data_IF_946575627191
#
_entry.id   IF_946575627191
#
_cell.length_a   1.000
_cell.length_b   1.000
_cell.length_c   1.000
_cell.angle_alpha   90.00
_cell.angle_beta   90.00
_cell.angle_gamma   90.00
#
_symmetry.space_group_name_H-M   'P 1'
#
loop_
_entity.id
_entity.type
_entity.pdbx_description
1 polymer ?
#
# COMPACT_ATOMS: atom_id res chain seq x y z
N UNK A 1 -54.99 -13.66 -43.34
CA UNK A 1 -54.20 -14.06 -42.84
C UNK A 1 -53.51 -13.10 -41.27
N UNK A 2 -53.51 -13.59 -40.52
CA UNK A 2 -53.55 -13.33 -39.00
C UNK A 2 -52.19 -14.14 -38.81
N UNK A 3 -51.62 -12.96 -38.46
CA UNK A 3 -50.28 -13.61 -37.57
C UNK A 3 -50.38 -13.19 -35.98
N UNK A 4 -50.41 -14.50 -35.49
CA UNK A 4 -50.33 -14.10 -33.63
C UNK A 4 -48.98 -13.93 -33.26
N UNK A 5 -48.33 -12.78 -33.40
CA UNK A 5 -47.19 -12.59 -32.46
C UNK A 5 -47.60 -13.16 -31.10
N UNK A 6 -46.40 -14.23 -30.52
CA UNK A 6 -46.79 -14.72 -29.31
C UNK A 6 -45.68 -13.43 -28.42
N UNK A 7 -46.24 -13.32 -27.31
CA UNK A 7 -45.09 -12.40 -26.25
C UNK A 7 -43.51 -13.32 -26.20
N UNK A 8 -42.72 -12.77 -26.10
CA UNK A 8 -41.61 -13.91 -25.34
C UNK A 8 -41.50 -13.73 -23.72
N UNK A 9 -42.08 -15.18 -23.42
CA UNK A 9 -42.03 -15.15 -21.98
C UNK A 9 -40.39 -16.08 -21.48
N UNK A 10 -39.47 -15.42 -21.11
CA UNK A 10 -38.55 -16.17 -19.92
C UNK A 10 -38.33 -14.55 -19.62
N UNK A 11 -39.19 -14.84 -18.58
CA UNK A 11 -38.85 -13.65 -17.04
C UNK A 11 -38.57 -14.61 -16.13
N UNK A 12 -37.44 -14.94 -15.78
CA UNK A 12 -37.21 -15.87 -14.59
C UNK A 12 -37.92 -14.92 -13.13
N UNK A 13 -38.83 -15.85 -12.78
CA UNK A 13 -40.02 -15.14 -11.85
C UNK A 13 -39.12 -14.75 -10.44
N UNK A 14 -39.25 -13.95 -10.13
CA UNK A 14 -38.59 -12.83 -9.06
C UNK A 14 -38.77 -14.17 -7.63
N UNK A 15 -37.82 -14.55 -7.33
CA UNK A 15 -37.97 -15.62 -5.96
C UNK A 15 -38.03 -14.66 -4.58
N UNK A 16 -38.84 -14.82 -4.42
CA UNK A 16 -39.52 -14.23 -2.90
C UNK A 16 -38.89 -14.79 -2.03
N UNK A 17 -37.76 -13.84 -2.00
CA UNK A 17 -37.14 -14.30 -0.47
C UNK A 17 -38.01 -13.58 0.69
N UNK A 18 -38.02 -15.05 1.60
CA UNK A 18 -39.24 -14.92 2.64
C UNK A 18 -38.83 -13.32 3.28
N UNK A 19 -39.61 -12.37 3.37
CA UNK A 19 -39.51 -11.01 4.47
C UNK A 19 -39.78 -11.30 5.70
N UNK A 20 -38.73 -12.24 6.13
CA UNK A 20 -38.68 -12.29 7.63
C UNK A 20 -37.58 -10.65 8.57
N UNK A 21 -38.67 -10.26 8.26
CA UNK A 21 -38.77 -9.15 8.77
C UNK A 21 -38.26 -9.24 10.37
N UNK A 22 -36.87 -8.91 11.07
CA UNK A 22 -36.90 -9.28 12.10
C UNK A 22 -36.77 -7.59 13.17
N UNK A 23 -37.86 -8.14 13.84
CA UNK A 23 -38.63 -6.79 14.45
C UNK A 23 -37.74 -6.17 15.44
N UNK A 24 -36.28 -6.84 15.74
CA UNK A 24 -35.51 -6.20 16.97
C UNK A 24 -34.74 -5.22 15.95
N UNK A 25 -34.39 -4.11 16.71
CA UNK A 25 -33.57 -3.02 16.22
C UNK A 25 -32.09 -3.66 16.61
N UNK A 26 -31.16 -3.87 15.61
CA UNK A 26 -30.19 -4.65 15.66
C UNK A 26 -29.16 -4.11 16.24
N UNK A 27 -29.53 -2.34 15.67
CA UNK A 27 -28.63 -1.17 15.76
C UNK A 27 -28.10 -0.88 17.47
N UNK A 28 -29.04 -0.73 18.62
CA UNK A 28 -29.19 -0.74 20.02
C UNK A 28 -28.00 -1.77 20.47
N UNK A 29 -28.50 -3.04 20.09
CA UNK A 29 -27.98 -3.97 20.75
C UNK A 29 -26.00 -3.73 19.93
N UNK A 30 -25.83 -3.64 18.82
CA UNK A 30 -24.55 -3.24 18.00
C UNK A 30 -23.50 -2.17 18.43
N UNK A 31 -24.35 -1.38 18.79
CA UNK A 31 -23.94 -0.07 19.93
C UNK A 31 -23.39 -0.64 21.46
N UNK A 32 -23.99 -1.03 21.71
CA UNK A 32 -23.62 -1.28 23.32
C UNK A 32 -22.80 -2.31 23.19
N UNK A 33 -22.89 -3.64 22.06
CA UNK A 33 -21.62 -4.28 22.01
C UNK A 33 -20.31 -3.55 21.90
N UNK A 34 -20.28 -2.91 20.43
CA UNK A 34 -19.06 -2.01 20.35
C UNK A 34 -18.68 -1.30 21.42
N UNK A 35 -19.60 -1.18 22.50
CA UNK A 35 -19.20 0.24 23.21
C UNK A 35 -18.44 -1.09 24.45
N UNK A 36 -19.25 -2.38 24.93
CA UNK A 36 -18.69 -3.40 25.81
C UNK A 36 -17.19 -3.35 25.66
N UNK A 37 -16.95 -4.13 23.72
CA UNK A 37 -15.89 -4.52 23.63
C UNK A 37 -14.61 -3.44 23.74
N UNK A 38 -14.87 -2.21 23.18
CA UNK A 38 -14.10 -0.85 23.47
C UNK A 38 -13.31 -0.71 25.43
N UNK A 39 -14.56 -1.00 26.21
CA UNK A 39 -14.27 -1.25 27.14
C UNK A 39 -13.32 -2.18 27.53
N UNK A 40 -13.73 -3.47 27.72
CA UNK A 40 -13.41 -4.51 27.94
C UNK A 40 -11.92 -4.90 27.47
N UNK A 41 -11.66 -3.85 26.26
CA UNK A 41 -10.02 -3.92 25.72
C UNK A 41 -8.99 -2.95 26.48
N UNK A 42 -9.36 -2.37 26.78
CA UNK A 42 -8.89 -1.22 27.72
C UNK A 42 -7.85 -1.70 29.14
N UNK A 43 -6.90 -1.31 29.39
CA UNK A 43 -6.48 -1.88 31.00
C UNK A 43 -7.09 -0.81 32.30
N UNK A 44 -7.49 -0.30 31.98
CA UNK A 44 -8.36 0.39 33.04
C UNK A 44 -9.67 0.10 33.88
N UNK A 45 -10.20 -1.44 32.37
CA UNK A 45 -11.14 -1.74 33.12
C UNK A 45 -11.07 -2.85 34.24
N UNK A 46 -9.80 -3.34 33.90
CA UNK A 46 -9.08 -4.23 34.79
C UNK A 46 -8.70 -3.53 36.65
N UNK A 47 -8.33 -2.35 36.32
CA UNK A 47 -8.01 -1.23 37.29
C UNK A 47 -9.35 -1.11 37.74
N UNK A 48 -10.13 -0.71 37.30
CA UNK A 48 -11.69 -0.70 37.61
C UNK A 48 -12.35 -1.81 38.52
N UNK A 49 -12.29 -2.98 38.02
CA UNK A 49 -12.80 -4.18 38.39
C UNK A 49 -11.94 -4.43 39.90
N UNK A 50 -10.68 -4.64 40.11
CA UNK A 50 -9.45 -5.35 40.76
C UNK A 50 -10.02 -3.89 42.26
N UNK A 51 -10.23 -2.75 41.74
CA UNK A 51 -10.70 -1.14 42.80
C UNK A 51 -12.36 -1.96 43.23
N UNK A 52 -12.98 -2.32 42.66
CA UNK A 52 -14.35 -3.01 42.61
C UNK A 52 -14.46 -3.63 44.14
N UNK A 53 -13.24 -5.31 43.61
CA UNK A 53 -13.59 -6.23 44.51
C UNK A 53 -12.74 -5.75 45.60
N UNK A 54 -11.49 -4.77 45.50
CA UNK A 54 -10.56 -4.59 47.08
C UNK A 54 -11.66 -3.88 47.99
N UNK A 55 -12.36 -3.10 47.79
CA UNK A 55 -13.49 -2.40 48.26
C UNK A 55 -14.37 -2.91 48.74
N UNK A 56 -15.59 -4.41 48.04
CA UNK A 56 -16.12 -5.07 48.55
C UNK A 56 -15.63 -5.95 49.59
N UNK A 57 -14.19 -6.60 49.09
CA UNK A 57 -13.55 -7.15 50.16
C UNK A 57 -13.39 -6.71 51.94
N UNK A 58 -12.27 -5.49 51.45
CA UNK A 58 -12.60 -4.73 52.60
C UNK A 58 -13.79 -4.27 53.36
N UNK A 59 -15.06 -3.72 53.16
CA UNK A 59 -15.87 -3.64 53.45
C UNK A 59 -16.44 -4.58 54.58
N UNK A 60 -16.34 -5.83 53.46
CA UNK A 60 -17.27 -7.00 54.05
C UNK A 60 -16.48 -7.39 55.01
N UNK A 61 -15.30 -7.09 55.28
CA UNK A 61 -14.30 -7.54 55.69
C UNK A 61 -13.86 -7.05 57.30
N UNK A 62 -14.04 -5.87 57.21
CA UNK A 62 -13.87 -4.58 58.15
C UNK A 62 -15.23 -4.13 59.25
N UNK A 63 -16.48 -4.58 58.90
CA UNK A 63 -17.63 -4.50 59.21
C UNK A 63 -18.35 -5.16 60.14
N UNK A 64 -18.96 -5.04 61.34
CA UNK A 64 -19.26 -5.70 62.16
C UNK A 64 -20.48 -6.98 61.80
N UNK A 65 -20.66 -8.20 62.35
CA UNK A 65 -21.52 -8.97 61.30
C UNK A 65 -22.86 -8.82 61.44
N UNK A 66 -23.41 -7.54 62.08
CA UNK A 66 -24.56 -7.01 62.07
C UNK A 66 -25.17 -6.25 60.49
N UNK A 67 -23.54 -6.14 60.11
CA UNK A 67 -23.71 -4.73 59.16
C UNK A 67 -22.71 -5.48 57.35
N UNK A 68 -22.37 -6.79 57.88
CA UNK A 68 -21.65 -7.50 56.77
C UNK A 68 -23.00 -7.55 55.72
N UNK A 69 -22.50 -7.26 54.18
CA UNK A 69 -23.72 -7.78 52.89
C UNK A 69 -23.59 -8.61 52.61
N UNK A 70 -21.97 -9.30 52.50
CA UNK A 70 -21.91 -11.05 52.27
C UNK A 70 -20.42 -11.26 53.47
N UNK A 71 -21.01 -12.07 54.20
CA UNK A 71 -20.21 -12.57 55.32
C UNK A 71 -19.26 -13.52 55.08
N UNK A 72 -17.98 -13.11 55.91
CA UNK A 72 -16.91 -13.32 55.53
C UNK A 72 -16.84 -15.11 56.14
N UNK A 73 -17.75 -15.52 56.95
CA UNK A 73 -17.56 -16.97 56.99
C UNK A 73 -18.41 -17.63 56.29
N UNK A 74 -19.22 -17.09 55.20
CA UNK A 74 -19.70 -17.82 54.07
C UNK A 74 -18.40 -17.67 52.81
N UNK A 75 -17.58 -17.07 52.78
CA UNK A 75 -16.95 -17.23 52.08
C UNK A 75 -16.93 -16.55 50.66
N UNK A 76 -17.40 -15.11 50.94
CA UNK A 76 -18.28 -14.01 50.07
C UNK A 76 -18.81 -14.77 48.93
N UNK A 77 -20.32 -15.64 49.69
CA UNK A 77 -20.86 -16.09 48.13
C UNK A 77 -21.30 -15.25 47.44
N UNK A 78 -21.91 -14.16 47.73
CA UNK A 78 -22.69 -13.48 47.07
C UNK A 78 -21.80 -12.76 45.67
N UNK A 79 -20.37 -12.35 46.53
CA UNK A 79 -19.48 -11.89 45.13
C UNK A 79 -19.23 -12.81 44.41
N UNK A 80 -19.17 -14.13 45.03
CA UNK A 80 -19.14 -15.07 44.15
C UNK A 80 -20.06 -15.72 42.73
N UNK A 81 -21.40 -15.29 43.27
CA UNK A 81 -22.68 -15.73 42.37
C UNK A 81 -22.63 -14.26 41.27
N UNK A 82 -22.47 -13.58 41.74
CA UNK A 82 -22.35 -12.33 40.93
C UNK A 82 -21.07 -12.00 39.67
N UNK A 83 -20.00 -12.57 40.19
CA UNK A 83 -18.70 -12.95 39.43
C UNK A 83 -19.55 -14.18 38.12
N UNK A 84 -19.61 -14.94 38.94
CA UNK A 84 -20.08 -16.17 37.70
C UNK A 84 -21.12 -15.91 37.14
N UNK A 85 -22.29 -14.96 37.49
CA UNK A 85 -23.35 -14.53 36.65
C UNK A 85 -22.73 -13.55 35.55
N UNK A 86 -21.47 -13.19 35.88
CA UNK A 86 -20.96 -12.12 35.20
C UNK A 86 -20.05 -12.92 33.92
N UNK A 87 -19.47 -13.68 33.87
CA UNK A 87 -19.23 -14.48 32.94
C UNK A 87 -20.08 -15.07 32.17
N UNK A 88 -21.39 -15.32 32.83
CA UNK A 88 -22.20 -16.22 31.83
C UNK A 88 -22.79 -15.38 31.29
N UNK A 89 -23.64 -14.00 31.68
CA UNK A 89 -24.12 -13.00 30.92
C UNK A 89 -23.52 -12.91 29.19
N UNK A 90 -21.57 -12.56 29.81
CA UNK A 90 -20.90 -12.14 28.68
C UNK A 90 -21.03 -12.94 27.63
N UNK A 91 -20.91 -14.82 27.21
CA UNK A 91 -20.97 -15.41 26.39
C UNK A 91 -21.98 -14.96 25.17
N UNK A 92 -23.16 -14.92 25.16
CA UNK A 92 -24.30 -14.35 24.72
C UNK A 92 -24.36 -12.79 24.05
N UNK A 93 -23.76 -11.84 25.13
CA UNK A 93 -23.51 -10.29 24.17
C UNK A 93 -22.36 -10.64 23.21
N UNK A 94 -21.23 -11.42 23.23
CA UNK A 94 -19.99 -11.53 22.96
C UNK A 94 -20.24 -12.06 21.42
N UNK A 95 -21.18 -13.56 21.38
CA UNK A 95 -21.79 -14.07 19.97
C UNK A 95 -22.45 -13.32 19.20
N UNK A 96 -23.52 -12.17 19.95
CA UNK A 96 -24.22 -10.90 18.67
C UNK A 96 -23.47 -10.07 18.39
N UNK A 97 -22.26 -9.87 19.17
CA UNK A 97 -20.89 -9.15 18.82
C UNK A 97 -20.28 -9.49 18.00
N UNK A 98 -19.95 -10.37 18.13
CA UNK A 98 -19.13 -11.16 17.05
C UNK A 98 -19.73 -11.11 15.79
N UNK A 99 -21.05 -12.07 15.90
CA UNK A 99 -21.80 -12.11 14.10
C UNK A 99 -22.26 -10.46 13.68
N UNK A 100 -21.75 -9.22 14.06
CA UNK A 100 -22.24 -8.41 13.17
C UNK A 100 -20.55 -8.05 13.07
N UNK A 101 -19.25 -8.14 14.13
CA UNK A 101 -18.17 -7.95 13.33
C UNK A 101 -18.18 -9.03 12.01
N UNK A 102 -18.19 -10.04 12.10
CA UNK A 102 -18.12 -10.69 10.64
C UNK A 102 -18.69 -10.14 9.55
N UNK A 103 -20.14 -9.93 9.85
CA UNK A 103 -20.83 -9.24 8.62
C UNK A 103 -19.97 -8.18 7.91
N UNK A 104 -19.34 -7.23 9.07
CA UNK A 104 -18.42 -6.49 8.06
C UNK A 104 -17.28 -6.52 8.06
N UNK A 105 -16.46 -7.57 8.57
CA UNK A 105 -15.53 -8.06 7.91
C UNK A 105 -15.95 -8.77 6.32
N UNK A 106 -17.00 -9.28 6.28
CA UNK A 106 -17.48 -10.04 5.01
C UNK A 106 -17.70 -9.26 3.93
N UNK A 107 -18.15 -7.98 4.63
CA UNK A 107 -18.65 -6.22 3.32
C UNK A 107 -17.22 -6.10 2.89
N UNK A 108 -16.48 -5.99 4.02
CA UNK A 108 -14.74 -5.13 3.35
C UNK A 108 -14.10 -6.34 2.81
N UNK A 109 -14.12 -7.83 3.00
CA UNK A 109 -13.51 -8.53 2.48
C UNK A 109 -14.23 -8.32 0.67
N UNK A 110 -15.22 -8.69 0.87
CA UNK A 110 -16.27 -8.16 -0.76
C UNK A 110 -15.29 -6.86 -1.45
N UNK A 111 -15.26 -6.19 -0.81
CA UNK A 111 -14.78 -4.78 -1.62
C UNK A 111 -13.16 -4.37 -1.38
N UNK A 112 -12.72 -5.52 -0.96
CA UNK A 112 -11.41 -5.47 -1.35
C UNK A 112 -10.93 -6.64 -1.92
N UNK A 113 -11.57 -7.03 -2.35
CA UNK A 113 -11.68 -8.29 -3.53
C UNK A 113 -11.93 -7.25 -5.00
N UNK A 114 -12.92 -6.66 -4.91
CA UNK A 114 -13.24 -6.01 -6.49
C UNK A 114 -12.22 -4.63 -6.53
N UNK A 115 -11.66 -4.50 -5.35
CA UNK A 115 -10.82 -3.14 -5.13
C UNK A 115 -9.40 -3.98 -6.00
N UNK A 116 -9.05 -5.30 -5.65
CA UNK A 116 -7.78 -6.23 -5.98
C UNK A 116 -8.19 -6.31 -7.85
N UNK A 117 -9.30 -6.65 -8.28
CA UNK A 117 -9.90 -6.72 -9.27
C UNK A 117 -9.80 -5.81 -10.02
N UNK A 118 -10.09 -4.28 -9.74
CA UNK A 118 -9.78 -3.08 -10.58
C UNK A 118 -8.64 -2.76 -10.93
N UNK A 119 -7.61 -2.79 -9.85
CA UNK A 119 -6.05 -2.93 -9.77
C UNK A 119 -5.25 -4.05 -10.66
N UNK A 120 -5.81 -5.42 -10.62
CA UNK A 120 -5.26 -6.19 -11.70
C UNK A 120 -5.68 -5.68 -12.96
N UNK A 121 -7.28 -5.25 -13.61
CA UNK A 121 -7.39 -4.82 -14.87
C UNK A 121 -6.95 -3.55 -15.46
N UNK A 122 -6.50 -2.52 -14.08
CA UNK A 122 -5.58 -1.37 -14.50
C UNK A 122 -4.14 -2.27 -14.68
N UNK A 123 -3.73 -2.40 -13.70
CA UNK A 123 -1.98 -3.19 -13.84
C UNK A 123 -1.74 -3.89 -15.92
N UNK A 124 -3.22 -4.63 -16.01
CA UNK A 124 -2.83 -5.59 -17.21
C UNK A 124 -3.24 -4.43 -18.41
N UNK A 125 -4.10 -3.33 -18.36
CA UNK A 125 -3.95 -2.32 -19.15
C UNK A 125 -2.97 -1.47 -19.43
N UNK A 126 -2.23 -0.60 -18.33
CA UNK A 126 -0.86 -0.60 -18.13
C UNK A 126 0.35 -1.24 -19.09
N UNK A 127 -0.08 -2.33 -18.27
CA UNK A 127 1.24 -3.34 -19.65
C UNK A 127 0.91 -3.32 -20.65
N UNK A 128 -0.46 -4.07 -21.46
CA UNK A 128 -0.50 -3.66 -22.55
C UNK A 128 -0.33 -1.87 -23.46
N UNK A 129 -0.54 -1.15 -22.44
CA UNK A 129 -0.03 0.60 -23.17
C UNK A 129 1.27 0.61 -23.26
N UNK A 130 2.19 0.16 -22.49
CA UNK A 130 3.78 0.49 -22.29
C UNK A 130 4.04 -0.50 -23.17
N UNK A 131 3.78 -1.26 -23.62
CA UNK A 131 4.03 -2.85 -24.98
C UNK A 131 3.76 -2.35 -26.23
N UNK A 132 2.32 -1.58 -26.25
CA UNK A 132 2.33 -0.73 -27.42
C UNK A 132 3.07 0.57 -27.39
N UNK A 133 3.39 1.24 -26.63
CA UNK A 133 4.24 2.54 -26.13
C UNK A 133 5.83 1.87 -27.15
N UNK A 134 6.39 0.92 -26.43
CA UNK A 134 7.46 0.08 -26.93
C UNK A 134 7.62 0.09 -28.33
N UNK A 135 6.48 -0.34 -28.65
CA UNK A 135 6.48 -0.75 -30.18
C UNK A 135 6.77 0.41 -31.53
N UNK A 136 5.96 1.47 -30.69
CA UNK A 136 5.80 2.63 -31.64
C UNK A 136 6.96 3.29 -31.19
N UNK A 137 7.74 3.58 -30.56
CA UNK A 137 9.04 4.06 -30.16
C UNK A 137 10.26 3.29 -30.66
N UNK A 138 9.95 2.17 -30.90
CA UNK A 138 10.77 1.27 -31.51
C UNK A 138 10.98 1.21 -33.22
N UNK A 139 10.21 1.71 -33.59
CA UNK A 139 9.41 1.99 -35.00
C UNK A 139 10.37 3.20 -35.14
N UNK A 140 10.23 4.47 -34.46
CA UNK A 140 10.81 6.19 -34.93
C UNK A 140 12.27 6.10 -34.57
N UNK A 141 12.44 4.80 -33.69
CA UNK A 141 14.46 5.37 -32.68
C UNK A 141 15.12 3.72 -34.25
N UNK A 142 14.16 3.32 -34.92
CA UNK A 142 15.02 2.58 -35.80
C UNK A 142 15.93 3.44 -36.64
N UNK A 143 17.50 3.13 -36.45
CA UNK A 143 19.08 3.52 -36.78
C UNK A 143 19.01 3.99 -38.36
N UNK A 144 17.97 3.25 -39.15
CA UNK A 144 17.89 3.98 -40.51
C UNK A 144 16.77 4.98 -40.80
N UNK A 145 15.93 5.07 -40.12
CA UNK A 145 15.00 6.38 -40.26
C UNK A 145 15.79 7.75 -40.12
N UNK A 146 16.60 7.35 -38.73
CA UNK A 146 17.76 8.44 -38.11
C UNK A 146 18.50 9.01 -38.85
N UNK A 147 19.15 7.79 -39.37
CA UNK A 147 20.26 7.46 -40.39
C UNK A 147 19.76 8.25 -41.93
N UNK A 148 18.39 8.26 -42.39
CA UNK A 148 17.97 8.53 -43.87
C UNK A 148 17.36 10.32 -43.29
N UNK A 149 17.08 10.54 -42.25
CA UNK A 149 17.06 11.81 -42.00
C UNK A 149 18.30 12.68 -41.89
N UNK A 150 19.61 11.67 -41.31
CA UNK A 150 20.43 12.75 -41.08
C UNK A 150 21.32 13.22 -42.03
N UNK A 151 21.30 12.16 -43.23
CA UNK A 151 21.24 12.27 -44.46
C UNK A 151 20.59 13.24 -45.65
N UNK A 152 19.54 13.19 -45.31
CA UNK A 152 18.84 14.01 -46.08
C UNK A 152 18.90 15.34 -45.90
N UNK A 153 18.99 16.44 -44.28
CA UNK A 153 19.57 17.31 -43.95
C UNK A 153 20.94 17.56 -44.51
N UNK A 154 21.92 16.08 -44.71
CA UNK A 154 23.07 16.10 -44.90
C UNK A 154 23.01 16.93 -46.52
N UNK A 155 22.31 16.47 -47.13
CA UNK A 155 22.28 16.61 -48.75
C UNK A 155 21.98 17.91 -48.95
N UNK A 156 20.44 18.30 -48.18
CA UNK A 156 19.99 19.77 -48.63
C UNK A 156 21.28 20.73 -47.91
N UNK A 157 22.20 20.87 -47.22
CA UNK A 157 23.18 21.76 -46.59
C UNK A 157 23.94 21.36 -48.02
N UNK A 158 24.57 20.49 -48.37
CA UNK A 158 25.55 20.29 -49.43
C UNK A 158 24.86 21.03 -50.72
N UNK A 159 23.89 20.57 -50.71
CA UNK A 159 23.15 21.42 -52.04
C UNK A 159 22.79 22.76 -51.99
N UNK A 160 22.72 23.36 -51.03
CA UNK A 160 22.38 24.66 -50.61
C UNK A 160 24.25 25.52 -50.54
N UNK A 161 25.14 24.74 -50.34
CA UNK A 161 26.37 25.13 -50.58
C UNK A 161 27.14 25.11 -52.08
N UNK A 162 26.23 23.86 -52.97
CA UNK A 162 26.83 24.25 -54.05
C UNK A 162 25.70 25.07 -55.27
N UNK A 163 24.96 25.16 -54.75
CA UNK A 163 24.10 26.46 -55.46
C UNK A 163 24.58 28.21 -55.02
N UNK A 164 25.04 28.16 -53.76
CA UNK A 164 26.07 29.15 -53.28
C UNK A 164 27.30 29.50 -54.13
N UNK A 165 27.75 28.36 -54.55
CA UNK A 165 28.98 28.52 -55.83
C UNK A 165 28.64 28.76 -56.90
N UNK A 166 27.28 27.93 -57.23
CA UNK A 166 26.80 28.15 -58.61
C UNK A 166 26.76 29.37 -59.32
N UNK A 167 25.79 30.35 -58.47
CA UNK A 167 25.52 31.95 -58.50
C UNK A 167 26.51 32.63 -59.39
N UNK A 168 26.10 33.42 -60.03
CA UNK A 168 27.36 34.44 -61.27
C UNK A 168 27.65 35.14 -60.64
N UNK A 169 28.36 35.16 -59.37
CA UNK A 169 29.63 35.71 -58.26
C UNK A 169 30.21 34.67 -57.90
N UNK A 170 31.22 34.37 -58.37
CA UNK A 170 32.56 34.38 -57.51
C UNK A 170 32.76 35.31 -56.79
N UNK A 171 32.28 35.84 -55.86
CA UNK A 171 32.45 36.11 -54.32
C UNK A 171 33.70 34.73 -53.81
N UNK A 172 35.19 35.59 -53.49
CA UNK A 172 35.73 34.65 -52.82
C UNK A 172 35.24 34.30 -51.37
N UNK A 173 34.66 33.33 -51.11
CA UNK A 173 33.58 32.49 -49.83
C UNK A 173 35.00 33.14 -48.73
N UNK A 174 34.62 33.96 -47.89
CA UNK A 174 35.39 34.29 -47.29
C UNK A 174 36.24 32.99 -46.54
N UNK A 175 37.76 32.81 -46.59
CA UNK A 175 38.28 32.26 -46.10
C UNK A 175 38.68 32.44 -44.46
N UNK A 176 37.66 32.34 -43.67
CA UNK A 176 37.43 31.99 -42.39
C UNK A 176 38.55 31.71 -41.96
N UNK A 177 39.55 32.27 -41.83
CA UNK A 177 40.63 31.37 -40.95
C UNK A 177 40.77 30.84 -40.03
N UNK A 178 40.52 29.83 -40.23
CA UNK A 178 40.54 28.40 -38.80
C UNK A 178 41.24 28.93 -37.57
N UNK A 179 42.42 29.50 -37.85
CA UNK A 179 43.61 30.20 -36.83
C UNK A 179 42.92 31.15 -36.45
N UNK A 180 41.82 32.17 -36.75
CA UNK A 180 41.36 33.44 -36.10
C UNK A 180 40.38 33.48 -35.33
N UNK A 181 39.48 31.89 -36.11
CA UNK A 181 38.61 31.78 -35.05
C UNK A 181 38.36 30.99 -34.31
N UNK A 182 39.44 30.35 -34.02
CA UNK A 182 40.27 29.20 -32.90
C UNK A 182 40.45 30.25 -31.51
N UNK A 183 40.80 31.56 -32.36
CA UNK A 183 41.43 32.55 -31.14
C UNK A 183 40.70 33.38 -30.36
N UNK A 184 39.55 33.37 -31.14
CA UNK A 184 38.51 34.37 -30.56
C UNK A 184 37.43 33.27 -29.54
N UNK A 185 37.24 32.19 -30.08
CA UNK A 185 36.42 31.04 -28.98
C UNK A 185 37.71 30.94 -28.20
N UNK A 186 38.65 30.94 -28.51
CA UNK A 186 39.23 30.29 -26.66
C UNK A 186 39.21 31.76 -25.87
N UNK A 187 39.38 32.95 -26.65
CA UNK A 187 39.26 34.23 -25.56
C UNK A 187 37.87 34.03 -25.06
N UNK A 188 36.83 33.95 -25.80
CA UNK A 188 35.14 33.88 -25.21
C UNK A 188 34.94 32.68 -24.28
N UNK A 189 35.53 31.51 -24.73
CA UNK A 189 36.09 30.66 -23.85
C UNK A 189 36.10 30.17 -22.36
N UNK A 190 37.45 30.91 -22.68
CA UNK A 190 38.56 32.21 -21.03
C UNK A 190 37.54 33.01 -20.61
N UNK A 191 36.74 34.03 -21.23
CA UNK A 191 35.83 35.23 -20.28
C UNK A 191 34.66 34.33 -19.49
N UNK A 192 34.16 33.05 -20.32
CA UNK A 192 32.81 32.69 -19.80
C UNK A 192 32.91 31.43 -18.91
N UNK A 193 34.28 30.51 -18.71
CA UNK A 193 34.67 30.15 -18.17
C UNK A 193 35.65 30.66 -16.68
N UNK A 194 36.17 32.50 -16.90
CA UNK A 194 36.15 33.10 -15.59
C UNK A 194 34.88 34.07 -15.12
N UNK A 195 33.79 33.88 -15.40
CA UNK A 195 32.44 34.26 -15.62
C UNK A 195 31.65 33.33 -14.51
N UNK A 196 32.36 32.10 -14.98
CA UNK A 196 31.60 30.95 -13.87
C UNK A 196 32.11 30.23 -13.12
N UNK A 197 33.87 30.70 -12.93
CA UNK A 197 34.42 30.20 -11.83
C UNK A 197 34.30 31.56 -10.72
N UNK A 198 32.96 31.60 -10.14
CA UNK A 198 33.14 32.20 -8.74
C UNK A 198 33.62 30.97 -7.64
N UNK A 199 33.89 31.27 -6.41
CA UNK A 199 35.39 30.56 -5.80
C UNK A 199 34.13 29.21 -5.31
N UNK A 200 34.37 27.98 -5.56
CA UNK A 200 33.59 26.84 -5.69
C UNK A 200 33.74 26.39 -3.69
N UNK A 201 32.78 26.04 -3.30
CA UNK A 201 32.47 25.68 -1.88
C UNK A 201 32.52 24.08 -2.26
N UNK A 202 33.86 23.45 -1.94
CA UNK A 202 34.24 22.01 -2.44
C UNK A 202 35.30 21.89 -1.27
N UNK A 203 34.82 21.53 0.31
CA UNK A 203 35.93 21.40 1.30
C UNK A 203 34.81 21.07 2.76
N UNK A 204 33.82 20.09 2.21
CA UNK A 204 33.16 19.52 3.35
C UNK A 204 32.32 17.80 3.23
N UNK A 205 32.73 16.66 3.27
CA UNK A 205 32.19 15.84 3.82
C UNK A 205 31.83 14.40 3.04
N UNK A 206 32.85 13.85 2.78
CA UNK A 206 32.91 12.59 1.88
C UNK A 206 33.01 11.47 3.47
N UNK A 207 32.29 10.90 4.27
CA UNK A 207 32.48 10.09 5.21
C UNK A 207 31.17 9.62 5.73
N UNK A 208 30.57 8.17 5.44
CA UNK A 208 30.11 7.06 6.39
C UNK A 208 29.02 6.50 5.13
N UNK A 209 29.64 5.47 4.68
CA UNK A 209 29.54 4.18 4.94
C UNK A 209 27.76 3.72 5.21
N UNK A 210 27.38 2.96 3.67
CA UNK A 210 26.97 2.09 3.08
C UNK A 210 26.05 0.50 4.15
N UNK A 211 24.76 0.59 4.17
CA UNK A 211 24.03 -0.46 3.97
C UNK A 211 24.32 -1.81 4.70
N UNK A 212 23.53 -1.90 5.27
CA UNK A 212 22.90 -3.38 6.14
C UNK A 212 22.57 -4.04 4.75
N UNK A 213 22.89 -5.65 4.12
CA UNK A 213 22.60 -6.56 3.61
C UNK A 213 22.77 -7.94 4.21
N UNK A 214 21.60 -8.40 4.90
CA UNK A 214 21.46 -9.42 5.87
C UNK A 214 21.34 -10.57 4.84
N UNK A 215 22.51 -11.70 4.61
CA UNK A 215 22.26 -13.18 4.13
C UNK A 215 22.38 -13.99 5.31
N UNK A 216 22.13 -15.34 4.98
CA UNK A 216 22.11 -16.69 6.13
C UNK A 216 23.47 -17.19 5.92
N UNK A 217 23.88 -17.68 7.25
CA UNK A 217 24.48 -18.78 7.21
C UNK A 217 24.48 -20.05 8.08
N UNK A 218 24.22 -21.41 7.15
CA UNK A 218 24.40 -22.27 7.70
C UNK A 218 26.01 -22.82 7.98
N UNK A 219 26.57 -23.61 8.99
CA UNK A 219 27.55 -24.22 8.68
C UNK A 219 27.60 -25.76 8.57
N UNK A 220 28.17 -26.30 8.10
CA UNK A 220 28.31 -27.65 7.65
C UNK A 220 29.96 -27.97 7.73
N UNK A 221 30.04 -28.85 8.96
CA UNK A 221 31.40 -29.67 8.36
C UNK A 221 31.46 -30.90 9.31
N UNK A 222 32.40 -31.86 9.58
CA UNK A 222 31.48 -33.29 8.92
C UNK A 222 32.15 -34.57 9.91
N UNK A 223 31.69 -35.79 9.68
CA UNK A 223 31.89 -36.99 9.53
C UNK A 223 32.41 -37.79 10.92
N UNK A 224 31.88 -38.98 11.11
CA UNK A 224 32.34 -40.22 11.83
C UNK A 224 32.17 -40.61 13.32
N UNK A 225 31.26 -41.39 13.08
CA UNK A 225 31.71 -42.59 14.44
C UNK A 225 31.64 -42.44 15.70
N UNK A 226 31.39 -43.26 16.63
CA UNK A 226 30.66 -45.06 16.90
C UNK A 226 29.76 -45.22 17.98
N UNK A 227 28.79 -46.01 18.14
CA UNK A 227 28.50 -46.96 18.07
C UNK A 227 28.16 -47.27 20.04
N UNK A 228 27.55 -47.72 20.23
CA UNK A 228 26.81 -48.43 21.20
C UNK A 228 26.00 -47.76 22.39
N UNK A 229 24.69 -47.73 23.09
CA UNK A 229 24.62 -49.46 23.54
C UNK A 229 22.97 -49.43 24.11
N UNK A 230 22.04 -50.34 23.60
CA UNK A 230 21.27 -51.09 24.11
C UNK A 230 20.52 -50.35 25.92
N UNK A 231 19.40 -50.09 25.93
CA UNK A 231 18.22 -50.69 26.69
C UNK A 231 16.58 -50.16 26.77
#
# INVERSE_FOLDING_TARGET
MAERTLPPLDDPAPRHRPLLYNPFPGDAFGRAAEGFARMMGTPAFLVGMTIFCAVWLTWNSVMPESAQFDPRALNFTLLTLILSLQASYAAPLLLLAQNRQDDRDRVQAEQDRQSNERNHATTDFITREIASLRLALNDVATRDFVRGELRDLLSELDDEGEQQAAGPSGRPSPQVDRAELREILREEIAAVAATMTGPSPAAAGTAHHRADAQAPTHPAEPSAEEESETT
#
